data_IF_781644337298
#
_entry.id   IF_781644337298
#
_cell.length_a   1.000
_cell.length_b   1.000
_cell.length_c   1.000
_cell.angle_alpha   90.00
_cell.angle_beta   90.00
_cell.angle_gamma   90.00
#
_symmetry.space_group_name_H-M   'P 1'
#
loop_
_entity.id
_entity.type
_entity.pdbx_description
1 polymer ?
#
# COMPACT_ATOMS: atom_id res chain seq x y z
N UNK A 1 -66.62 -36.81 -49.15
CA UNK A 1 -65.50 -37.28 -49.14
C UNK A 1 -64.38 -36.44 -49.71
N UNK A 2 -63.24 -36.49 -48.85
CA UNK A 2 -61.96 -35.24 -49.99
C UNK A 2 -61.73 -34.01 -49.12
N UNK A 3 -61.64 -34.11 -47.90
CA UNK A 3 -60.40 -33.47 -47.37
C UNK A 3 -59.44 -32.21 -47.92
N UNK A 4 -60.01 -30.85 -47.20
CA UNK A 4 -58.94 -29.66 -47.65
C UNK A 4 -57.71 -30.06 -46.59
N UNK A 5 -56.14 -30.01 -47.47
CA UNK A 5 -55.21 -29.63 -46.77
C UNK A 5 -54.26 -28.46 -46.75
N UNK A 6 -54.38 -27.90 -45.88
CA UNK A 6 -53.85 -26.04 -46.05
C UNK A 6 -52.37 -26.63 -45.41
N UNK A 7 -51.02 -26.95 -46.05
CA UNK A 7 -50.03 -26.98 -46.17
C UNK A 7 -48.96 -25.29 -46.19
N UNK A 8 -48.64 -24.52 -44.96
CA UNK A 8 -48.24 -23.70 -44.41
C UNK A 8 -47.00 -24.01 -44.47
N UNK A 9 -46.33 -23.04 -45.62
CA UNK A 9 -44.72 -23.13 -45.74
C UNK A 9 -44.29 -22.08 -45.02
N UNK A 10 -43.64 -22.28 -43.70
CA UNK A 10 -42.81 -21.69 -42.89
C UNK A 10 -41.48 -22.27 -43.28
N UNK A 11 -41.07 -20.55 -43.72
CA UNK A 11 -39.52 -20.13 -43.99
C UNK A 11 -38.99 -19.96 -43.03
N UNK A 12 -38.03 -20.49 -41.98
CA UNK A 12 -37.08 -20.70 -40.83
C UNK A 12 -36.02 -20.18 -42.00
N UNK A 13 -36.00 -18.31 -41.45
CA UNK A 13 -34.73 -17.63 -41.74
C UNK A 13 -33.64 -17.73 -40.88
N UNK A 14 -32.63 -19.05 -40.96
CA UNK A 14 -31.49 -19.47 -39.56
C UNK A 14 -30.30 -17.93 -40.21
N UNK A 15 -31.04 -16.81 -39.23
CA UNK A 15 -29.95 -15.57 -38.98
C UNK A 15 -28.92 -16.50 -38.77
N UNK A 16 -27.93 -16.74 -39.76
CA UNK A 16 -26.26 -16.77 -39.44
C UNK A 16 -25.94 -15.42 -38.65
N UNK A 17 -25.78 -15.39 -37.42
CA UNK A 17 -24.75 -14.31 -36.72
C UNK A 17 -23.66 -14.89 -36.62
N UNK A 18 -22.57 -14.43 -37.25
CA UNK A 18 -21.19 -14.33 -37.47
C UNK A 18 -21.08 -13.01 -36.58
N UNK A 19 -20.40 -14.04 -35.86
CA UNK A 19 -20.16 -12.90 -34.03
C UNK A 19 -18.55 -12.78 -34.70
N UNK A 20 -18.50 -11.38 -35.28
CA UNK A 20 -17.34 -10.87 -35.72
C UNK A 20 -17.63 -9.34 -35.46
N UNK A 21 -17.04 -8.91 -34.21
CA UNK A 21 -17.03 -7.62 -34.15
C UNK A 21 -16.14 -7.26 -32.68
N UNK A 22 -15.01 -6.72 -32.38
CA UNK A 22 -14.55 -6.02 -31.05
C UNK A 22 -15.44 -4.82 -31.03
N UNK A 23 -16.37 -4.88 -30.29
CA UNK A 23 -17.14 -4.52 -29.39
C UNK A 23 -16.94 -3.83 -28.31
N UNK A 24 -16.29 -2.79 -27.73
CA UNK A 24 -16.12 -2.24 -26.55
C UNK A 24 -17.79 -1.72 -25.75
N UNK A 25 -18.09 -2.73 -24.85
CA UNK A 25 -19.46 -2.67 -24.34
C UNK A 25 -19.61 -1.59 -23.85
N UNK A 26 -20.78 -1.02 -24.21
CA UNK A 26 -20.87 0.29 -23.69
C UNK A 26 -20.96 0.60 -22.27
N UNK A 27 -21.30 -0.63 -21.54
CA UNK A 27 -21.25 -1.05 -20.14
C UNK A 27 -19.84 -0.90 -19.06
N UNK A 28 -19.37 -1.16 -20.18
CA UNK A 28 -16.90 -1.44 -20.17
C UNK A 28 -17.05 0.25 -20.53
N UNK A 29 -17.15 1.07 -21.14
CA UNK A 29 -17.02 2.34 -21.39
C UNK A 29 -17.51 3.15 -20.64
N UNK A 30 -19.09 3.03 -20.17
CA UNK A 30 -19.30 3.89 -19.41
C UNK A 30 -18.83 3.34 -17.26
N UNK A 31 -18.52 2.49 -17.35
CA UNK A 31 -17.77 2.23 -15.91
C UNK A 31 -19.01 1.36 -15.42
N UNK A 32 -19.85 0.90 -15.77
CA UNK A 32 -21.02 0.62 -15.24
C UNK A 32 -20.74 -1.04 -14.63
N UNK A 33 -21.03 -1.29 -13.39
CA UNK A 33 -20.80 -2.75 -12.73
C UNK A 33 -19.79 -2.17 -11.63
N UNK A 34 -19.32 -3.63 -10.16
CA UNK A 34 -18.64 -3.58 -9.21
C UNK A 34 -17.07 -3.01 -10.11
N UNK A 35 -16.75 -2.02 -9.26
CA UNK A 35 -15.17 -1.65 -9.35
C UNK A 35 -14.65 -3.01 -9.66
N UNK A 36 -13.53 -3.22 -10.01
CA UNK A 36 -12.25 -4.48 -10.24
C UNK A 36 -10.85 -3.61 -10.12
N UNK A 37 -10.08 -4.15 -8.91
CA UNK A 37 -8.78 -3.62 -9.03
C UNK A 37 -7.87 -4.60 -9.76
N UNK A 38 -7.33 -4.90 -10.47
CA UNK A 38 -5.98 -5.85 -10.87
C UNK A 38 -5.15 -5.67 -10.68
N UNK A 39 -4.40 -4.60 -10.87
CA UNK A 39 -2.95 -4.06 -10.17
C UNK A 39 -2.88 -2.93 -9.51
N UNK A 40 -2.24 -2.81 -8.83
CA UNK A 40 -1.72 -1.55 -8.10
C UNK A 40 -0.12 -0.97 -8.19
N UNK A 41 0.37 -0.38 -8.73
CA UNK A 41 1.33 0.33 -9.06
C UNK A 41 1.92 1.81 -9.15
N UNK A 42 2.94 1.91 -7.68
CA UNK A 42 3.43 0.65 -7.09
C UNK A 42 2.80 -0.07 -5.88
N UNK A 43 2.94 -1.24 -5.52
CA UNK A 43 2.30 -2.07 -4.52
C UNK A 43 2.53 -1.78 -3.08
N UNK A 44 3.67 -0.24 -3.31
CA UNK A 44 3.65 -0.36 -1.69
C UNK A 44 4.10 1.83 -1.81
N UNK A 45 3.72 2.42 -1.14
CA UNK A 45 3.95 4.00 -0.93
C UNK A 45 4.31 4.52 0.12
N UNK A 46 4.77 5.80 0.21
CA UNK A 46 4.70 6.76 1.54
C UNK A 46 3.89 7.47 1.39
N UNK A 47 3.61 8.48 2.63
CA UNK A 47 2.59 9.76 2.67
C UNK A 47 3.71 10.03 2.60
N UNK A 48 3.31 11.58 2.43
CA UNK A 48 4.30 12.79 2.55
C UNK A 48 4.78 12.61 3.81
N UNK A 49 6.34 13.08 4.18
CA UNK A 49 7.22 13.05 5.06
C UNK A 49 8.31 14.27 5.24
N UNK A 50 7.57 15.49 6.12
CA UNK A 50 8.33 16.60 5.94
C UNK A 50 8.37 17.28 4.32
N UNK A 51 9.45 17.48 4.28
CA UNK A 51 9.34 18.27 2.63
C UNK A 51 9.57 17.28 1.88
N UNK A 52 9.56 15.78 1.84
CA UNK A 52 9.58 14.48 0.63
C UNK A 52 8.09 14.38 0.69
N UNK A 53 7.84 14.19 -0.82
CA UNK A 53 6.47 14.23 -1.35
C UNK A 53 6.13 12.58 -1.36
N UNK A 54 4.33 12.58 -1.16
CA UNK A 54 3.90 11.74 -1.37
C UNK A 54 4.03 10.48 -2.45
N UNK A 55 4.09 9.32 -2.26
CA UNK A 55 3.91 8.23 -3.04
C UNK A 55 2.72 8.55 -4.61
N UNK A 56 3.03 8.57 -5.63
CA UNK A 56 1.97 8.79 -6.96
C UNK A 56 1.52 7.30 -7.10
N UNK A 57 0.20 6.57 -7.06
CA UNK A 57 0.04 5.27 -7.29
C UNK A 57 -1.29 5.15 -8.08
N UNK A 58 -0.84 4.27 -9.38
CA UNK A 58 -1.72 4.03 -10.26
C UNK A 58 -2.65 2.87 -10.25
N UNK A 59 -4.18 2.54 -10.63
CA UNK A 59 -4.63 1.74 -10.18
C UNK A 59 -5.34 1.18 -11.24
N UNK A 60 -4.84 0.24 -11.97
CA UNK A 60 -5.34 -0.71 -13.29
C UNK A 60 -6.24 -1.60 -12.38
N UNK A 61 -7.56 -1.74 -13.52
CA UNK A 61 -8.89 -2.54 -13.25
C UNK A 61 -9.97 -2.33 -14.22
N UNK A 62 -10.89 -2.59 -14.00
CA UNK A 62 -12.58 -2.20 -14.74
C UNK A 62 -13.49 -2.05 -13.74
N UNK A 63 -14.61 -1.48 -14.81
CA UNK A 63 -15.46 -0.53 -14.09
C UNK A 63 -15.32 0.58 -12.73
N UNK A 64 -14.55 1.35 -13.35
CA UNK A 64 -14.44 2.42 -12.64
C UNK A 64 -15.17 3.51 -12.66
N UNK A 65 -15.53 4.42 -11.90
CA UNK A 65 -16.13 5.71 -12.23
C UNK A 65 -15.35 7.13 -13.15
N UNK A 66 -15.85 6.78 -14.61
CA UNK A 66 -14.69 7.36 -15.09
C UNK A 66 -14.55 9.27 -14.59
N UNK A 67 -14.65 9.76 -13.67
CA UNK A 67 -14.66 10.64 -12.88
C UNK A 67 -13.80 10.61 -12.00
N UNK A 68 -13.05 11.99 -11.57
CA UNK A 68 -12.28 12.03 -9.87
C UNK A 68 -13.25 12.56 -9.05
N UNK A 69 -14.58 12.74 -9.05
CA UNK A 69 -15.78 13.27 -8.27
C UNK A 69 -16.34 12.09 -7.80
N UNK A 70 -16.52 11.14 -8.60
CA UNK A 70 -17.44 9.87 -8.42
C UNK A 70 -16.61 8.77 -8.00
N UNK A 71 -15.57 8.50 -8.21
CA UNK A 71 -14.58 7.65 -7.59
C UNK A 71 -13.98 7.80 -6.07
N UNK A 72 -13.87 7.19 -5.35
CA UNK A 72 -13.46 7.17 -4.09
C UNK A 72 -12.25 5.93 -3.66
N UNK A 73 -11.31 6.56 -3.20
CA UNK A 73 -9.89 5.57 -3.02
C UNK A 73 -9.56 5.91 -1.56
N UNK A 74 -9.81 4.70 -0.76
CA UNK A 74 -9.49 4.85 0.89
C UNK A 74 -8.60 3.95 1.11
N UNK A 75 -7.59 4.41 1.98
CA UNK A 75 -6.56 3.54 2.33
C UNK A 75 -7.09 2.80 3.56
N UNK A 76 -6.51 1.74 4.75
CA UNK A 76 -6.50 1.24 5.46
C UNK A 76 -7.39 2.04 6.76
N UNK A 77 -7.83 1.83 7.64
CA UNK A 77 -9.28 2.32 8.49
C UNK A 77 -9.39 3.91 7.88
N UNK A 78 -9.76 3.47 6.58
CA UNK A 78 -11.23 4.45 5.83
C UNK A 78 -10.20 6.04 5.52
N UNK A 79 -8.59 6.31 5.52
CA UNK A 79 -7.76 7.40 5.37
C UNK A 79 -8.24 7.48 4.03
N UNK A 80 -9.16 8.79 3.38
CA UNK A 80 -9.05 9.30 2.34
C UNK A 80 -8.38 9.64 1.12
N UNK A 81 -7.99 9.69 0.26
CA UNK A 81 -7.19 9.90 -0.83
C UNK A 81 -7.59 10.78 -1.84
N UNK A 82 -7.23 11.69 -2.05
CA UNK A 82 -7.29 12.31 -3.67
C UNK A 82 -7.08 11.78 -5.34
N UNK A 83 -8.00 11.39 -5.33
CA UNK A 83 -7.93 11.33 -6.82
C UNK A 83 -7.29 12.01 -7.82
N UNK A 84 -6.58 11.80 -8.45
CA UNK A 84 -5.46 12.62 -9.44
C UNK A 84 -6.52 12.85 -11.02
N UNK A 85 -6.50 11.37 -11.84
CA UNK A 85 -7.34 10.75 -12.93
C UNK A 85 -8.30 9.47 -12.31
N UNK A 86 -9.19 9.46 -13.43
CA UNK A 86 -9.98 8.98 -13.72
C UNK A 86 -10.75 8.15 -14.78
N UNK A 87 -10.44 6.72 -15.00
CA UNK A 87 -11.32 6.37 -16.16
C UNK A 87 -11.66 4.97 -15.62
N UNK A 88 -12.25 4.53 -17.36
CA UNK A 88 -12.95 2.87 -16.10
C UNK A 88 -12.09 2.42 -16.07
N UNK A 89 -11.00 2.35 -16.70
CA UNK A 89 -9.92 0.84 -16.26
C UNK A 89 -8.41 1.41 -15.48
N UNK A 90 -8.21 2.99 -15.33
CA UNK A 90 -6.86 3.43 -14.89
C UNK A 90 -7.91 4.72 -13.70
N UNK A 91 -6.91 4.59 -12.53
CA UNK A 91 -7.11 5.81 -11.59
C UNK A 91 -6.06 5.90 -10.91
N UNK A 92 -5.31 6.92 -10.97
CA UNK A 92 -4.32 7.55 -10.37
C UNK A 92 -4.87 8.58 -8.65
N UNK A 93 -3.47 8.42 -8.00
CA UNK A 93 -4.38 8.97 -6.58
C UNK A 93 -2.70 9.28 -5.46
N UNK A 94 -2.45 9.68 -4.74
CA UNK A 94 -1.29 10.12 -3.91
C UNK A 94 -1.66 9.00 -2.80
N UNK A 95 -1.00 8.42 -2.12
CA UNK A 95 -0.70 7.59 -0.81
C UNK A 95 -0.78 9.42 0.60
N UNK A 96 -1.78 9.38 1.47
CA UNK A 96 -2.36 10.28 2.01
C UNK A 96 -1.66 10.16 3.54
N UNK A 97 -1.72 11.07 4.00
CA UNK A 97 -1.04 11.36 5.26
C UNK A 97 -2.05 10.44 6.35
N UNK A 98 -1.52 9.94 6.96
CA UNK A 98 -2.02 9.00 8.49
C UNK A 98 -2.36 7.46 7.67
N UNK A 99 -2.24 7.45 6.25
CA UNK A 99 -2.26 5.95 5.42
C UNK A 99 -1.75 4.59 6.68
N UNK A 100 -2.26 3.62 6.82
CA UNK A 100 -1.11 2.33 7.43
C UNK A 100 -1.43 1.41 6.37
N UNK A 101 -0.64 0.80 6.53
CA UNK A 101 -0.28 -0.66 5.45
C UNK A 101 -1.73 -1.75 5.75
N UNK A 102 -2.20 -2.53 4.60
CA UNK A 102 -3.41 -2.72 4.96
C UNK A 102 -4.23 -3.06 3.53
N UNK A 103 -5.54 -2.94 3.36
CA UNK A 103 -6.44 -2.96 2.14
C UNK A 103 -6.79 -1.18 1.98
N UNK A 104 -6.24 -1.04 0.34
CA UNK A 104 -6.63 0.00 -0.06
C UNK A 104 -7.77 -0.48 -0.45
N UNK A 105 -9.22 0.23 -0.59
CA UNK A 105 -10.38 0.08 -1.17
C UNK A 105 -10.33 0.98 -2.42
N UNK A 106 -11.33 0.30 -3.31
CA UNK A 106 -11.77 1.73 -4.34
C UNK A 106 -13.52 1.55 -4.52
N UNK A 107 -14.09 2.64 -4.35
CA UNK A 107 -15.75 2.10 -4.55
C UNK A 107 -15.99 3.42 -5.50
N UNK A 108 -17.12 3.43 -5.58
CA UNK A 108 -18.11 4.58 -6.16
C UNK A 108 -18.94 5.79 -5.32
N UNK A 109 -19.24 6.70 -5.89
CA UNK A 109 -20.51 7.43 -5.18
C UNK A 109 -21.87 7.28 -5.24
N UNK A 110 -22.90 6.95 -4.23
CA UNK A 110 -23.77 6.24 -4.37
C UNK A 110 -24.02 4.89 -3.38
N UNK A 111 -23.37 4.92 -2.55
CA UNK A 111 -23.27 4.24 -1.22
C UNK A 111 -22.51 3.11 -1.79
N UNK A 112 -21.91 2.06 -1.03
CA UNK A 112 -21.15 0.68 -1.34
C UNK A 112 -21.20 -0.27 0.11
N UNK A 113 -20.68 -1.23 -0.29
CA UNK A 113 -20.36 -2.11 1.04
C UNK A 113 -19.18 -2.94 0.99
N UNK A 114 -18.22 -2.45 1.37
CA UNK A 114 -16.55 -2.92 1.21
C UNK A 114 -17.11 -4.49 1.89
N UNK A 115 -16.17 -5.62 1.47
CA UNK A 115 -15.82 -6.63 2.22
C UNK A 115 -14.02 -6.47 1.62
N UNK A 116 -13.42 -6.64 3.34
CA UNK A 116 -11.76 -7.22 3.33
C UNK A 116 -11.55 -8.22 2.00
N UNK A 117 -12.61 -9.47 1.63
CA UNK A 117 -12.56 -10.72 1.06
C UNK A 117 -12.92 -10.12 -0.48
N UNK A 118 -13.32 -9.03 -0.55
CA UNK A 118 -14.98 -8.85 -2.05
C UNK A 118 -15.26 -10.28 -2.14
N UNK A 119 -16.02 -10.86 -0.64
CA UNK A 119 -17.29 -11.93 -1.54
C UNK A 119 -18.30 -11.36 -1.59
N UNK A 120 -19.54 -12.21 -1.32
CA UNK A 120 -20.62 -12.20 -2.14
C UNK A 120 -21.72 -10.92 -1.62
N UNK A 121 -21.10 -10.07 -0.22
CA UNK A 121 -21.18 -9.23 0.56
C UNK A 121 -21.00 -7.83 -0.27
N UNK A 122 -19.98 -7.87 -1.31
CA UNK A 122 -19.64 -6.95 -1.52
C UNK A 122 -20.35 -6.27 -2.67
N UNK A 123 -20.35 -5.12 -2.04
CA UNK A 123 -21.36 -4.04 -3.61
C UNK A 123 -20.52 -2.48 -3.53
N UNK A 124 -20.56 -2.58 -5.29
CA UNK A 124 -19.73 -1.69 -5.85
C UNK A 124 -18.77 -0.51 -5.17
N UNK A 125 -17.62 -2.10 -4.55
CA UNK A 125 -16.18 -1.65 -4.02
C UNK A 125 -15.52 -2.95 -3.72
N UNK A 126 -14.29 -2.68 -4.28
CA UNK A 126 -13.00 -3.64 -4.43
C UNK A 126 -12.12 -2.96 -3.51
N UNK A 127 -11.65 -4.19 -2.70
CA UNK A 127 -9.91 -4.11 -1.81
C UNK A 127 -8.92 -4.74 -2.78
N UNK A 128 -7.79 -4.48 -2.54
CA UNK A 128 -6.60 -4.99 -2.98
C UNK A 128 -5.83 -4.36 -1.58
N UNK A 129 -4.27 -5.25 -1.53
CA UNK A 129 -3.34 -5.13 -0.91
C UNK A 129 -2.45 -3.66 -0.85
N UNK A 130 -2.48 -2.93 -0.21
CA UNK A 130 -1.20 -1.99 -0.04
C UNK A 130 -0.01 -1.49 1.09
N UNK A 131 0.74 -1.91 0.85
CA UNK A 131 2.21 -1.42 1.84
C UNK A 131 2.11 -0.28 2.06
N UNK A 132 2.33 0.37 3.20
CA UNK A 132 3.07 1.43 3.66
C UNK A 132 4.86 1.16 3.72
N UNK A 133 5.24 2.07 3.18
CA UNK A 133 6.59 2.13 3.04
C UNK A 133 7.55 3.61 3.15
N UNK A 134 7.36 3.62 4.76
CA UNK A 134 7.75 5.07 4.74
C UNK A 134 9.35 5.87 4.32
N UNK A 135 10.14 4.85 3.95
CA UNK A 135 12.05 4.78 3.90
C UNK A 135 11.87 5.33 2.18
N UNK A 136 10.23 4.83 1.50
CA UNK A 136 10.31 5.03 -0.02
C UNK A 136 10.32 6.92 -0.10
N UNK A 137 9.75 7.32 1.01
CA UNK A 137 10.09 9.10 0.94
C UNK A 137 11.38 9.81 0.62
N UNK A 138 12.55 8.59 1.30
CA UNK A 138 13.67 9.18 1.09
C UNK A 138 14.62 8.74 0.04
N UNK A 139 14.09 7.58 -0.73
CA UNK A 139 14.98 7.64 -2.19
C UNK A 139 16.09 6.73 -2.07
N UNK A 140 16.06 6.32 -0.87
CA UNK A 140 17.50 5.27 -0.82
C UNK A 140 18.62 5.74 0.28
N UNK A 141 18.12 6.94 0.57
CA UNK A 141 19.16 8.40 1.21
C UNK A 141 20.54 7.69 1.99
N UNK A 142 19.79 6.33 2.54
CA UNK A 142 20.68 5.58 3.54
C UNK A 142 21.38 4.20 3.25
N UNK A 143 21.15 3.58 1.83
CA UNK A 143 21.44 2.64 1.46
C UNK A 143 20.39 1.75 1.28
N UNK A 144 20.16 0.28 1.15
CA UNK A 144 19.38 -1.02 1.10
C UNK A 144 19.04 -1.27 2.92
N UNK A 145 17.87 -1.29 2.97
CA UNK A 145 17.06 -1.14 4.20
C UNK A 145 17.93 -2.74 4.70
N UNK A 146 18.51 -3.06 6.07
CA UNK A 146 19.05 -3.93 6.80
C UNK A 146 17.67 -4.63 7.16
N UNK A 147 17.00 -5.55 7.00
CA UNK A 147 15.85 -5.89 7.48
C UNK A 147 16.43 -6.67 8.73
N UNK A 148 15.45 -7.06 10.00
CA UNK A 148 15.81 -7.86 10.86
C UNK A 148 14.22 -7.92 11.19
N UNK A 149 14.32 -9.95 11.73
CA UNK A 149 13.08 -10.12 12.07
C UNK A 149 13.02 -10.37 13.25
N UNK A 150 11.66 -10.43 14.04
CA UNK A 150 11.47 -10.96 15.46
C UNK A 150 11.69 -12.60 15.73
N UNK A 151 12.17 -13.33 16.17
CA UNK A 151 13.45 -12.89 17.62
C UNK A 151 14.83 -13.04 16.72
N UNK A 152 15.11 -13.00 15.88
CA UNK A 152 16.37 -13.16 15.41
C UNK A 152 17.30 -11.37 15.17
N UNK A 153 18.19 -11.91 15.89
CA UNK A 153 18.96 -10.48 16.01
C UNK A 153 20.21 -10.63 14.58
N UNK A 154 20.25 -9.36 14.09
CA UNK A 154 21.04 -9.09 12.96
C UNK A 154 22.11 -7.91 13.58
N UNK A 155 23.51 -7.89 13.28
CA UNK A 155 24.36 -6.85 13.11
C UNK A 155 25.25 -6.39 11.95
N UNK A 156 25.26 -5.25 12.02
CA UNK A 156 25.67 -4.18 10.92
C UNK A 156 26.75 -3.80 11.46
N UNK A 157 27.88 -3.65 9.93
CA UNK A 157 29.39 -2.77 10.72
C UNK A 157 29.07 -1.35 10.26
N UNK A 158 29.54 -0.63 10.28
CA UNK A 158 29.42 0.97 10.41
C UNK A 158 31.30 1.32 10.02
N UNK A 159 31.56 1.30 9.04
CA UNK A 159 32.98 1.65 8.51
C UNK A 159 33.44 2.93 8.80
N UNK A 160 32.71 3.98 8.19
CA UNK A 160 33.03 5.26 8.31
C UNK A 160 32.66 6.06 10.02
N UNK A 161 33.42 7.03 10.46
CA UNK A 161 33.35 7.70 11.88
C UNK A 161 32.08 7.80 12.29
N UNK A 162 31.08 8.14 11.24
CA UNK A 162 29.74 8.74 11.61
C UNK A 162 28.97 8.43 10.11
N UNK A 163 28.06 7.37 10.31
CA UNK A 163 27.05 7.00 9.21
C UNK A 163 26.18 6.67 9.75
N UNK A 164 24.86 7.10 9.13
CA UNK A 164 23.65 6.17 9.13
C UNK A 164 23.28 5.67 8.08
N UNK A 165 22.45 4.21 8.51
CA UNK A 165 21.65 3.63 7.87
C UNK A 165 20.36 2.99 8.25
N UNK A 166 19.86 2.86 7.21
CA UNK A 166 18.24 2.17 7.20
C UNK A 166 17.73 0.96 7.73
N UNK A 167 17.15 0.46 8.59
CA UNK A 167 16.64 -0.44 9.17
C UNK A 167 14.96 -1.06 8.94
N UNK A 168 15.12 -1.81 8.62
CA UNK A 168 13.24 -2.29 9.00
C UNK A 168 14.02 -3.69 9.78
N UNK A 169 12.66 -3.53 10.67
CA UNK A 169 12.34 -3.99 11.80
C UNK A 169 11.16 -4.50 11.62
N UNK A 170 10.59 -6.17 11.69
CA UNK A 170 9.49 -7.68 11.72
C UNK A 170 9.27 -7.20 13.11
N UNK A 171 8.61 -6.89 14.24
CA UNK A 171 8.06 -7.08 15.08
C UNK A 171 7.21 -8.32 15.80
N UNK A 172 7.40 -8.40 16.80
CA UNK A 172 6.79 -10.04 17.09
C UNK A 172 5.34 -9.64 16.68
N UNK A 173 4.71 -10.24 16.02
CA UNK A 173 3.35 -10.74 15.41
C UNK A 173 2.17 -10.55 17.03
N UNK A 174 2.84 -10.87 17.95
CA UNK A 174 1.97 -11.29 18.78
C UNK A 174 2.51 -10.84 20.58
N UNK A 175 1.80 -9.17 20.81
CA UNK A 175 2.03 -8.54 21.73
C UNK A 175 3.36 -7.11 21.42
N UNK A 176 3.86 -6.87 22.65
CA UNK A 176 4.67 -5.50 23.01
C UNK A 176 6.21 -6.60 22.69
N UNK A 177 6.68 -5.48 21.66
CA UNK A 177 8.39 -5.77 21.69
C UNK A 177 9.04 -4.65 21.72
N UNK A 178 10.33 -5.54 22.29
CA UNK A 178 11.64 -4.83 23.15
C UNK A 178 12.69 -4.91 22.06
N UNK A 179 13.26 -3.67 21.25
CA UNK A 179 14.28 -3.54 20.34
C UNK A 179 15.15 -2.87 21.05
N UNK A 180 16.18 -3.96 21.33
CA UNK A 180 17.75 -3.34 21.60
C UNK A 180 18.63 -3.00 20.24
N UNK A 181 18.77 -1.57 20.66
CA UNK A 181 19.77 -1.46 19.50
C UNK A 181 21.39 -1.30 20.22
N UNK A 182 22.13 -2.42 20.46
CA UNK A 182 23.48 -2.66 20.47
C UNK A 182 24.74 -1.87 20.05
N UNK A 183 25.10 -0.97 20.16
CA UNK A 183 26.29 -0.36 19.47
C UNK A 183 27.31 -0.07 19.89
N UNK A 184 28.80 -0.22 19.85
CA UNK A 184 30.12 -0.11 20.14
C UNK A 184 29.96 1.54 20.38
N UNK A 185 29.36 2.16 19.99
CA UNK A 185 29.33 3.73 19.84
C UNK A 185 27.93 4.35 20.86
N UNK A 186 27.83 5.43 21.16
CA UNK A 186 26.69 5.75 21.33
C UNK A 186 25.66 6.34 19.72
N UNK A 187 24.62 6.25 19.77
CA UNK A 187 23.69 6.39 18.56
C UNK A 187 22.70 7.45 18.64
N UNK A 188 22.20 8.14 17.49
CA UNK A 188 21.25 8.73 17.44
C UNK A 188 20.10 8.02 16.38
N UNK A 189 19.15 7.97 16.82
CA UNK A 189 17.67 7.02 15.87
C UNK A 189 16.63 8.13 15.88
N UNK A 190 16.25 7.68 14.53
CA UNK A 190 14.81 8.16 14.19
C UNK A 190 14.55 6.97 13.89
N UNK A 191 13.08 6.48 14.13
CA UNK A 191 11.60 5.57 13.70
C UNK A 191 11.10 6.21 13.19
N UNK A 192 9.94 5.42 12.21
CA UNK A 192 8.85 5.69 11.98
C UNK A 192 7.60 5.68 12.55
N UNK A 193 6.62 5.54 12.86
CA UNK A 193 4.94 4.92 13.71
C UNK A 193 4.57 4.22 12.15
N UNK A 194 3.74 3.52 12.50
CA UNK A 194 2.57 2.25 11.34
C UNK A 194 2.41 3.63 10.60
N UNK A 195 2.24 5.16 10.81
CA UNK A 195 1.83 5.46 9.44
C UNK A 195 2.54 6.91 9.48
N UNK A 196 3.94 6.80 9.36
CA UNK A 196 5.12 7.14 8.96
C UNK A 196 4.95 8.88 9.43
N UNK A 197 5.26 8.59 10.80
CA UNK A 197 5.14 9.75 11.69
C UNK A 197 6.78 9.29 12.11
N UNK A 198 7.85 10.54 11.93
CA UNK A 198 9.03 10.11 12.56
C UNK A 198 9.06 10.21 13.73
N UNK A 199 9.66 10.07 14.53
CA UNK A 199 9.94 9.98 16.02
C UNK A 199 11.36 10.13 15.71
N UNK A 200 11.85 11.48 16.73
CA UNK A 200 13.61 11.26 16.45
C UNK A 200 13.94 11.31 18.58
N UNK A 201 14.32 10.29 18.48
CA UNK A 201 15.16 10.39 19.61
C UNK A 201 16.11 10.84 19.88
N UNK A 202 17.40 11.35 19.10
CA UNK A 202 18.42 11.58 19.05
C UNK A 202 18.84 12.25 17.44
N UNK A 203 19.46 13.23 17.50
CA UNK A 203 19.88 14.09 16.07
C UNK A 203 20.92 14.15 15.91
N UNK A 204 21.36 14.13 14.80
CA UNK A 204 22.93 14.47 14.32
C UNK A 204 23.24 15.98 14.77
N UNK A 205 22.62 17.13 14.33
CA UNK A 205 22.50 18.20 15.05
C UNK A 205 22.98 18.36 16.54
N UNK A 206 22.62 17.20 17.33
CA UNK A 206 22.41 17.58 18.67
C UNK A 206 23.24 16.59 19.77
N UNK A 207 24.74 16.35 19.79
CA UNK A 207 25.33 15.30 19.95
C UNK A 207 25.12 14.55 21.44
N UNK A 208 23.72 15.74 22.15
CA UNK A 208 24.39 15.04 23.76
C UNK A 208 22.91 14.39 23.60
N UNK A 209 22.24 14.33 22.83
CA UNK A 209 20.94 13.66 23.11
C UNK A 209 21.23 12.22 22.55
N UNK A 210 22.60 11.81 22.34
CA UNK A 210 22.73 10.31 21.58
C UNK A 210 22.97 9.57 22.94
N UNK A 211 22.54 8.14 22.53
CA UNK A 211 21.86 7.26 23.67
C UNK A 211 23.13 6.05 23.29
N UNK A 212 23.33 5.37 24.75
CA UNK A 212 23.72 4.21 24.36
C UNK A 212 23.30 2.87 24.64
N UNK A 213 23.36 2.14 23.83
CA UNK A 213 22.71 0.46 23.79
C UNK A 213 21.19 0.71 23.94
N UNK A 214 20.35 1.19 23.36
CA UNK A 214 18.94 1.89 24.24
C UNK A 214 18.22 0.58 23.30
N UNK A 215 17.26 0.49 24.63
CA UNK A 215 15.99 -0.18 24.54
C UNK A 215 14.92 0.63 23.61
N UNK A 216 14.05 0.04 22.68
CA UNK A 216 12.84 0.80 22.35
C UNK A 216 11.88 -0.28 22.53
N UNK A 217 10.57 0.12 23.00
CA UNK A 217 9.36 -1.11 23.40
C UNK A 217 8.37 -0.60 22.42
N UNK A 218 8.44 -1.35 21.40
CA UNK A 218 6.87 -0.95 20.82
C UNK A 218 5.73 -1.81 21.12
N UNK A 219 4.65 -1.66 21.24
CA UNK A 219 3.05 -1.68 21.84
C UNK A 219 2.30 -2.74 21.21
N UNK A 220 3.17 -2.58 19.83
CA UNK A 220 1.56 -3.24 18.94
C UNK A 220 3.03 -3.84 17.63
N UNK A 221 2.28 -4.91 17.15
CA UNK A 221 2.86 -5.12 15.80
C UNK A 221 2.71 -4.74 14.44
N UNK A 222 4.07 -3.91 13.78
CA UNK A 222 4.21 -3.19 12.64
C UNK A 222 4.87 -3.70 11.90
N UNK A 223 5.68 -3.72 11.17
CA UNK A 223 7.14 -3.25 10.34
C UNK A 223 7.55 -1.75 10.34
N UNK A 224 8.56 -1.67 11.59
CA UNK A 224 9.19 -0.74 11.96
C UNK A 224 10.22 -0.35 10.94
N UNK A 225 10.19 0.88 10.26
CA UNK A 225 11.30 1.25 9.41
C UNK A 225 12.05 2.38 10.52
N UNK A 226 13.21 2.49 10.28
CA UNK A 226 14.38 3.44 11.72
C UNK A 226 15.45 3.89 10.94
N UNK A 227 15.86 4.71 10.82
CA UNK A 227 17.41 5.20 10.73
C UNK A 227 18.23 5.01 11.94
N UNK A 228 19.34 4.37 11.84
CA UNK A 228 20.68 4.29 13.39
C UNK A 228 21.52 5.77 12.47
N UNK A 229 22.45 6.24 13.28
CA UNK A 229 23.19 7.10 13.20
C UNK A 229 24.20 6.15 14.39
N UNK A 230 25.24 5.86 13.95
CA UNK A 230 26.77 5.63 14.70
C UNK A 230 27.87 5.91 14.02
N UNK A 231 28.95 5.74 15.49
CA UNK A 231 30.35 5.97 14.96
C UNK A 231 31.30 4.55 14.35
N UNK A 232 32.20 4.91 13.81
CA UNK A 232 32.95 3.04 13.60
C UNK A 232 32.75 2.08 14.34
N UNK A 233 32.37 0.98 13.49
CA UNK A 233 32.29 -0.38 14.65
C UNK A 233 30.94 -1.02 14.07
N UNK A 234 30.58 -1.67 15.17
CA UNK A 234 29.30 -2.72 14.93
C UNK A 234 28.38 -2.10 15.64
N UNK A 235 26.79 -2.36 15.03
CA UNK A 235 25.54 -2.39 15.49
C UNK A 235 24.91 -3.49 15.76
N UNK A 236 24.21 -4.10 16.35
CA UNK A 236 23.34 -5.79 16.85
C UNK A 236 22.16 -4.88 17.21
N UNK A 237 20.61 -5.43 16.26
CA UNK A 237 19.63 -5.13 17.16
C UNK A 237 19.68 -6.97 17.04
N UNK A 238 18.80 -6.60 18.86
CA UNK A 238 18.11 -7.82 19.25
C UNK A 238 17.13 -7.58 20.03
N UNK A 239 16.21 -8.63 20.11
CA UNK A 239 15.37 -8.70 21.09
C UNK A 239 15.24 -9.28 22.56
N UNK A 240 15.42 -8.48 23.48
CA UNK A 240 15.64 -9.05 24.80
C UNK A 240 14.23 -9.03 25.62
#
# INVERSE_FOLDING_TARGET
MRTLFSTTFVFVLFLNCSDSTNSNDLSSQLGIGNPVITEIDPPSGAPPIGTYAATTVTITGRHFAPSTTDSIITFHNGVRATVLTATTTQLTTTVPAGATSGLLYVSKTGGSVCDPLNGDSAYNCYAKKFYIDCYKSYNGAYGDENGVTYPDSKTVEYKEQVATKAYRIDLNTTGATNVKIGCDTFVAISYFTNACVEIQRATLGNPSTWEYQPTITFPSYYTVQMFITAGKGNCTISFP
#
